data_IF_385453243216
#
_entry.id   IF_385453243216
#
_cell.length_a   1.000
_cell.length_b   1.000
_cell.length_c   1.000
_cell.angle_alpha   90.00
_cell.angle_beta   90.00
_cell.angle_gamma   90.00
#
_symmetry.space_group_name_H-M   'P 1'
#
loop_
_entity.id
_entity.type
_entity.pdbx_description
1 polymer ?
#
# COMPACT_ATOMS: atom_id res chain seq x y z
N UNK A 1 -37.03 -23.11 -15.92
CA UNK A 1 -36.29 -22.18 -17.21
C UNK A 1 -34.73 -22.18 -16.78
N UNK A 2 -34.30 -23.18 -17.31
CA UNK A 2 -33.05 -23.57 -17.28
C UNK A 2 -32.10 -23.14 -17.98
N UNK A 3 -31.39 -21.73 -17.72
CA UNK A 3 -30.14 -21.21 -18.36
C UNK A 3 -29.08 -22.10 -19.00
N UNK A 4 -29.30 -22.57 -20.38
CA UNK A 4 -28.01 -23.01 -20.88
C UNK A 4 -26.56 -22.24 -20.98
N UNK A 5 -25.88 -22.25 -19.57
CA UNK A 5 -24.52 -21.50 -19.80
C UNK A 5 -23.84 -22.77 -20.50
N UNK A 6 -23.28 -22.33 -22.15
CA UNK A 6 -22.42 -23.29 -22.47
C UNK A 6 -21.02 -23.42 -21.68
N UNK A 7 -20.65 -24.51 -21.62
CA UNK A 7 -18.86 -24.58 -21.04
C UNK A 7 -17.86 -24.16 -21.64
N UNK A 8 -18.00 -22.75 -21.73
CA UNK A 8 -16.75 -21.91 -22.30
C UNK A 8 -16.25 -21.94 -20.89
N UNK A 9 -15.02 -22.54 -20.84
CA UNK A 9 -13.96 -22.40 -20.02
C UNK A 9 -13.65 -20.90 -19.74
N UNK A 10 -13.62 -20.06 -18.62
CA UNK A 10 -13.49 -18.83 -18.35
C UNK A 10 -11.99 -18.95 -17.99
N UNK A 11 -11.47 -18.57 -18.49
CA UNK A 11 -10.21 -18.24 -18.46
C UNK A 11 -9.49 -16.70 -17.94
N UNK A 12 -9.51 -16.66 -16.43
CA UNK A 12 -9.24 -15.47 -15.45
C UNK A 12 -7.67 -15.51 -15.40
N UNK A 13 -7.36 -14.43 -15.86
CA UNK A 13 -5.80 -13.94 -15.95
C UNK A 13 -5.74 -12.93 -14.55
N UNK A 14 -4.98 -13.33 -13.50
CA UNK A 14 -4.83 -12.19 -12.79
C UNK A 14 -3.36 -12.40 -12.56
N UNK A 15 -3.29 -10.43 -12.06
CA UNK A 15 -1.81 -11.09 -11.80
C UNK A 15 -1.31 -11.13 -10.23
N UNK A 16 0.03 -11.53 -10.30
CA UNK A 16 0.14 -11.91 -8.58
C UNK A 16 0.39 -10.77 -8.07
N UNK A 17 -0.78 -10.61 -6.89
CA UNK A 17 -1.19 -9.75 -6.07
C UNK A 17 0.60 -8.87 -4.94
N UNK A 18 1.55 -10.02 -5.04
CA UNK A 18 3.01 -9.26 -4.33
C UNK A 18 3.12 -8.42 -5.27
N UNK A 19 3.49 -8.62 -6.44
CA UNK A 19 3.91 -8.01 -7.68
C UNK A 19 3.31 -6.85 -7.91
N UNK A 20 2.25 -6.45 -7.94
CA UNK A 20 1.60 -5.50 -7.38
C UNK A 20 1.42 -4.49 -6.45
N UNK A 21 1.79 -5.31 -5.06
CA UNK A 21 2.68 -4.47 -4.00
C UNK A 21 3.31 -4.02 -3.79
N UNK A 22 4.57 -4.54 -4.11
CA UNK A 22 5.76 -4.16 -4.39
C UNK A 22 6.04 -2.89 -5.68
N UNK A 23 5.47 -3.13 -6.67
CA UNK A 23 5.28 -1.99 -7.73
C UNK A 23 4.77 -1.13 -7.12
N UNK A 24 3.90 -1.10 -6.12
CA UNK A 24 3.36 0.30 -5.78
C UNK A 24 4.02 1.05 -4.30
N UNK A 25 4.76 -0.27 -3.58
CA UNK A 25 5.82 0.65 -3.08
C UNK A 25 6.86 1.03 -3.62
N UNK A 26 7.45 0.69 -5.01
CA UNK A 26 8.51 1.01 -5.59
C UNK A 26 8.23 2.18 -5.98
N UNK A 27 6.39 2.60 -6.47
CA UNK A 27 6.28 4.28 -7.46
C UNK A 27 6.08 5.25 -5.49
N UNK A 28 6.14 4.53 -4.35
CA UNK A 28 6.29 5.46 -3.27
C UNK A 28 7.94 5.63 -2.99
N UNK A 29 8.86 4.98 -3.57
CA UNK A 29 10.39 4.85 -3.09
C UNK A 29 11.21 5.65 -4.35
N UNK A 30 10.20 6.16 -5.50
CA UNK A 30 10.70 6.57 -6.24
C UNK A 30 9.81 8.12 -5.93
N UNK A 31 9.17 8.96 -5.75
CA UNK A 31 8.29 9.80 -5.41
C UNK A 31 9.34 11.01 -5.24
N UNK A 32 10.85 10.64 -4.49
CA UNK A 32 11.73 11.76 -4.09
C UNK A 32 12.46 12.01 -5.63
N UNK A 33 11.75 11.61 -6.95
CA UNK A 33 12.56 12.03 -7.76
C UNK A 33 11.24 11.89 -8.75
N UNK A 34 10.66 11.72 -8.60
CA UNK A 34 8.88 11.78 -9.24
C UNK A 34 8.26 12.54 -8.61
N UNK A 35 6.87 13.47 -9.09
CA UNK A 35 6.07 13.72 -8.39
C UNK A 35 4.74 12.97 -8.48
N UNK A 36 4.58 12.41 -7.34
CA UNK A 36 3.57 11.61 -7.02
C UNK A 36 2.67 12.48 -6.20
N UNK A 37 1.43 12.49 -6.69
CA UNK A 37 0.27 13.53 -6.34
C UNK A 37 -0.92 12.56 -5.84
N UNK A 38 -1.71 12.79 -4.66
CA UNK A 38 -3.19 12.14 -4.68
C UNK A 38 -4.04 13.53 -4.12
N UNK A 39 -5.07 13.77 -5.72
CA UNK A 39 -5.78 15.18 -5.20
C UNK A 39 -4.80 16.18 -5.31
N UNK A 40 -4.91 16.86 -4.43
CA UNK A 40 -3.97 18.15 -4.04
C UNK A 40 -3.11 18.12 -3.00
N UNK A 41 -2.68 16.65 -2.44
CA UNK A 41 -1.87 16.24 -1.78
C UNK A 41 -0.71 15.85 -2.31
N UNK A 42 0.69 16.06 -1.68
CA UNK A 42 1.65 15.67 -1.88
C UNK A 42 2.15 14.43 -1.35
N UNK A 43 2.52 13.24 -1.98
CA UNK A 43 3.05 12.13 -1.25
C UNK A 43 4.25 11.90 -1.66
N UNK A 44 5.14 12.04 -0.19
CA UNK A 44 6.55 12.11 0.14
C UNK A 44 7.21 10.73 0.69
N UNK A 45 8.25 10.25 -0.20
CA UNK A 45 8.79 9.18 0.76
C UNK A 45 9.76 9.94 2.22
N UNK A 46 10.37 11.11 1.59
CA UNK A 46 10.80 11.72 2.94
C UNK A 46 9.76 12.14 3.91
N UNK A 47 8.60 12.16 4.11
CA UNK A 47 7.64 12.06 5.21
C UNK A 47 8.15 10.56 6.65
N UNK A 48 8.43 9.30 5.49
CA UNK A 48 8.87 8.14 6.27
C UNK A 48 10.27 8.44 7.12
N UNK A 49 11.25 8.96 5.85
CA UNK A 49 12.77 8.81 6.44
C UNK A 49 12.25 10.11 7.90
N UNK A 50 11.57 11.31 7.64
CA UNK A 50 11.40 12.60 8.66
C UNK A 50 11.53 11.27 9.68
N UNK A 51 10.21 10.36 9.62
CA UNK A 51 9.89 9.49 10.91
C UNK A 51 10.92 8.70 11.77
N UNK A 52 11.75 7.97 10.75
CA UNK A 52 12.57 6.84 11.11
C UNK A 52 14.20 7.87 11.58
N UNK A 53 14.24 9.25 11.08
CA UNK A 53 14.90 9.87 11.86
C UNK A 53 14.98 10.83 13.11
N UNK A 54 13.62 11.24 13.10
CA UNK A 54 13.08 11.67 14.41
C UNK A 54 13.48 11.18 15.39
N UNK A 55 14.19 11.92 16.54
CA UNK A 55 14.69 12.09 17.95
C UNK A 55 13.23 11.37 19.10
N UNK A 56 12.07 12.13 18.45
CA UNK A 56 11.01 11.32 19.63
C UNK A 56 10.08 10.13 19.42
N UNK A 57 10.52 9.46 18.19
CA UNK A 57 10.00 8.24 18.11
C UNK A 57 11.34 7.67 17.80
N UNK A 58 11.04 5.91 18.74
CA UNK A 58 11.53 4.93 18.57
C UNK A 58 11.53 3.75 17.27
N UNK A 59 13.05 2.98 17.13
CA UNK A 59 12.50 1.53 16.34
C UNK A 59 11.36 0.93 16.61
N UNK A 60 11.13 1.16 18.09
CA UNK A 60 10.16 0.41 18.86
C UNK A 60 8.90 0.56 18.47
N UNK A 61 8.77 1.94 18.29
CA UNK A 61 7.57 2.61 18.13
C UNK A 61 6.87 2.42 16.54
N UNK A 62 7.93 2.77 15.67
CA UNK A 62 7.63 2.40 13.99
C UNK A 62 7.41 1.36 13.59
N UNK A 63 8.63 0.34 13.80
CA UNK A 63 9.05 -0.58 13.69
C UNK A 63 9.98 -1.00 12.26
N UNK A 64 10.28 0.61 11.59
CA UNK A 64 11.28 0.66 10.55
C UNK A 64 12.75 0.68 10.34
N UNK A 65 13.83 0.40 9.37
CA UNK A 65 14.71 0.67 9.24
C UNK A 65 15.09 1.68 8.10
N UNK A 66 15.94 1.80 8.02
CA UNK A 66 16.73 2.29 6.97
C UNK A 66 16.99 1.64 5.72
N UNK A 67 17.17 0.01 5.57
CA UNK A 67 17.31 -0.93 4.68
C UNK A 67 15.39 -1.02 4.40
N UNK A 68 14.52 -0.84 5.33
CA UNK A 68 13.29 -0.71 4.28
C UNK A 68 12.63 -0.06 3.65
N UNK A 69 13.23 1.22 3.69
CA UNK A 69 12.88 2.23 2.31
C UNK A 69 14.36 2.48 1.29
N UNK A 70 14.93 1.12 1.31
CA UNK A 70 15.77 1.42 0.18
C UNK A 70 15.46 1.01 -1.04
N UNK A 71 15.42 1.86 -2.19
CA UNK A 71 15.06 1.88 -3.25
C UNK A 71 15.90 0.82 -4.15
N UNK A 72 16.96 0.37 -4.10
CA UNK A 72 17.11 -0.64 -4.54
C UNK A 72 16.96 -2.20 -4.75
N UNK A 73 16.15 -1.94 -3.52
CA UNK A 73 15.75 -3.45 -2.42
C UNK A 73 14.39 -3.14 -3.55
N UNK A 74 13.99 -3.45 -4.81
CA UNK A 74 12.95 -3.40 -5.62
C UNK A 74 11.66 -4.64 -5.28
N UNK A 75 12.27 -6.04 -4.97
CA UNK A 75 11.69 -6.92 -4.95
C UNK A 75 10.92 -7.21 -3.10
N UNK A 76 11.76 -6.43 -2.04
CA UNK A 76 11.38 -6.32 -0.46
C UNK A 76 9.61 -6.26 -0.48
N UNK A 77 9.05 -7.43 -0.18
CA UNK A 77 7.79 -7.73 -0.02
C UNK A 77 7.16 -6.94 1.72
N UNK A 78 8.13 -7.61 2.11
CA UNK A 78 8.61 -7.72 4.11
C UNK A 78 8.46 -6.46 4.76
N UNK A 79 9.25 -5.81 3.82
CA UNK A 79 9.26 -3.94 3.82
C UNK A 79 8.06 -3.46 3.41
N UNK A 80 7.29 -3.36 2.67
CA UNK A 80 6.05 -3.30 1.69
C UNK A 80 5.39 -3.67 3.51
N UNK A 81 5.06 -4.58 3.94
CA UNK A 81 4.43 -4.96 5.25
C UNK A 81 4.47 -3.95 6.32
N UNK A 82 5.52 -3.47 6.65
CA UNK A 82 6.07 -3.16 7.58
C UNK A 82 5.69 -1.34 7.71
N UNK A 83 5.70 -1.06 6.20
CA UNK A 83 5.64 0.13 6.02
C UNK A 83 4.28 0.75 6.23
N UNK A 84 3.35 -0.80 5.79
CA UNK A 84 1.44 0.19 5.98
C UNK A 84 1.25 -0.95 7.43
N UNK A 85 2.26 -0.77 8.41
CA UNK A 85 1.88 -0.91 9.58
C UNK A 85 0.68 0.27 10.23
N UNK A 86 -0.13 -0.32 11.14
CA UNK A 86 -0.96 0.97 11.74
C UNK A 86 -0.16 1.71 12.35
N UNK A 87 1.13 1.23 13.37
CA UNK A 87 2.01 2.43 14.14
C UNK A 87 2.61 3.48 13.11
N UNK A 88 3.05 2.87 11.63
CA UNK A 88 3.45 3.84 10.85
C UNK A 88 2.69 5.01 10.80
N UNK A 89 0.90 3.93 10.23
CA UNK A 89 0.03 5.41 9.84
C UNK A 89 -0.45 5.85 10.66
N UNK A 90 -0.36 5.71 12.02
CA UNK A 90 -1.13 6.25 13.34
C UNK A 90 -0.22 7.57 13.08
N UNK A 91 1.59 7.81 13.53
CA UNK A 91 2.48 8.33 13.75
C UNK A 91 2.60 9.73 12.77
N UNK A 92 2.14 8.69 11.00
CA UNK A 92 2.14 9.78 9.94
C UNK A 92 0.86 10.43 10.17
N UNK A 93 -0.06 10.20 10.73
CA UNK A 93 -1.65 11.21 11.41
C UNK A 93 -1.51 11.94 11.89
N UNK A 94 -0.32 12.24 12.84
CA UNK A 94 0.12 13.01 13.58
C UNK A 94 0.80 14.26 13.16
N UNK A 95 1.28 14.15 12.31
CA UNK A 95 2.39 14.93 11.47
C UNK A 95 2.18 15.55 10.31
N UNK A 96 2.50 17.13 10.11
CA UNK A 96 1.99 17.92 9.10
C UNK A 96 1.93 17.95 8.07
N UNK A 97 1.27 17.70 7.08
CA UNK A 97 1.68 17.74 5.47
C UNK A 97 1.78 15.94 4.93
N UNK A 98 1.47 15.19 5.96
CA UNK A 98 1.64 13.86 5.93
C UNK A 98 0.16 13.08 4.85
N UNK A 99 -1.23 13.71 5.18
CA UNK A 99 -2.42 13.30 4.40
C UNK A 99 -1.89 12.60 3.34
N UNK A 100 -1.49 13.18 1.75
CA UNK A 100 -1.66 12.53 1.20
C UNK A 100 -0.72 11.28 1.08
N UNK A 101 0.67 10.95 2.05
CA UNK A 101 1.17 9.66 2.21
C UNK A 101 0.05 8.94 2.62
N UNK A 102 0.02 9.12 3.87
CA UNK A 102 -1.30 8.19 4.82
C UNK A 102 -2.42 7.41 4.04
N UNK A 103 -3.11 8.53 3.48
CA UNK A 103 -4.23 7.88 2.36
C UNK A 103 -3.46 7.03 1.26
N UNK A 104 -2.24 7.33 0.64
CA UNK A 104 -1.32 6.18 -0.30
C UNK A 104 -1.42 5.21 0.60
N UNK A 105 -0.51 5.10 1.56
CA UNK A 105 -0.08 4.11 2.73
C UNK A 105 -1.47 3.17 2.94
N UNK A 106 -2.37 3.71 3.17
CA UNK A 106 -3.95 3.39 3.64
C UNK A 106 -4.93 2.68 2.19
N UNK A 107 -4.50 3.13 0.78
CA UNK A 107 -5.01 2.44 -0.16
C UNK A 107 -4.03 0.89 -0.34
N UNK A 108 -2.84 0.94 0.33
CA UNK A 108 -1.76 0.15 -0.08
C UNK A 108 -1.88 -0.78 0.62
N UNK A 109 -2.04 -0.76 2.23
CA UNK A 109 -3.15 -1.72 3.19
C UNK A 109 -4.57 -2.26 2.56
N UNK A 110 -5.29 -1.35 2.12
CA UNK A 110 -6.31 -2.06 1.56
C UNK A 110 -6.20 -3.18 0.02
N UNK A 111 -4.91 -3.00 -0.58
CA UNK A 111 -4.77 -3.81 -1.47
C UNK A 111 -3.88 -5.41 -0.86
N UNK A 112 -3.48 -5.07 -0.13
CA UNK A 112 -2.67 -6.67 0.71
C UNK A 112 -3.65 -7.00 1.54
N UNK A 113 -5.08 -6.53 1.93
CA UNK A 113 -6.17 -7.22 2.77
C UNK A 113 -7.55 -7.47 1.63
N UNK A 114 -7.43 -7.36 0.16
CA UNK A 114 -8.03 -7.49 -0.83
C UNK A 114 -7.15 -8.62 -1.62
N UNK A 115 -6.34 -9.06 -1.23
CA UNK A 115 -5.65 -10.00 -2.60
C UNK A 115 -4.84 -11.12 -1.90
N UNK A 116 -4.25 -10.28 -0.62
CA UNK A 116 -3.15 -11.32 0.03
C UNK A 116 -3.28 -11.95 1.23
N UNK A 117 -4.36 -11.28 2.18
CA UNK A 117 -4.68 -11.76 3.25
C UNK A 117 -5.76 -12.79 3.10
N UNK A 118 -5.14 -13.69 3.89
CA UNK A 118 -6.59 -14.67 3.96
C UNK A 118 -6.81 -14.94 5.21
N UNK A 119 -6.71 -14.30 6.07
CA UNK A 119 -7.66 -14.67 7.08
C UNK A 119 -8.69 -13.28 7.33
N UNK A 120 -8.56 -12.44 5.91
CA UNK A 120 -9.73 -11.49 6.01
C UNK A 120 -10.72 -11.80 5.30
N UNK A 121 -12.07 -11.71 6.10
CA UNK A 121 -13.66 -12.00 5.39
C UNK A 121 -13.82 -11.78 4.00
N UNK A 122 -14.21 -12.44 3.32
CA UNK A 122 -15.08 -12.08 2.17
C UNK A 122 -15.41 -10.48 1.85
N UNK A 123 -16.53 -10.52 2.90
CA UNK A 123 -16.72 -9.14 2.67
C UNK A 123 -16.24 -8.25 2.56
N UNK A 124 -14.61 -8.28 3.52
CA UNK A 124 -13.95 -6.98 3.68
C UNK A 124 -13.08 -7.00 2.81
N UNK A 125 -12.67 -7.91 2.18
CA UNK A 125 -11.92 -8.51 0.60
C UNK A 125 -12.43 -7.10 -0.20
N UNK A 126 -13.65 -7.78 -0.65
CA UNK A 126 -14.58 -7.24 -1.69
C UNK A 126 -14.95 -5.47 -1.09
N UNK A 127 -14.85 -5.07 0.49
CA UNK A 127 -14.80 -4.05 0.06
C UNK A 127 -13.76 -3.38 0.42
N UNK A 128 -12.42 -3.87 0.37
CA UNK A 128 -11.15 -3.41 -0.03
C UNK A 128 -10.84 -3.25 -1.37
N UNK A 129 -11.33 -4.40 -1.96
CA UNK A 129 -10.95 -4.46 -3.32
C UNK A 129 -11.80 -3.20 -4.26
N UNK A 130 -13.15 -3.09 -3.97
CA UNK A 130 -13.92 -1.87 -4.24
C UNK A 130 -13.26 -0.46 -4.32
N UNK A 131 -13.19 -0.39 -2.65
CA UNK A 131 -12.59 0.70 -2.50
C UNK A 131 -10.77 1.18 -3.11
N UNK A 132 -10.38 -0.02 -3.83
CA UNK A 132 -8.93 0.63 -4.50
C UNK A 132 -9.46 0.86 -6.06
N UNK A 133 -10.34 -0.05 -6.38
CA UNK A 133 -10.54 0.05 -7.67
C UNK A 133 -11.22 1.37 -8.13
N UNK A 134 -12.50 2.00 -7.42
CA UNK A 134 -12.84 2.76 -7.67
C UNK A 134 -12.11 4.62 -7.36
N UNK A 135 -11.17 4.11 -6.77
CA UNK A 135 -9.99 5.25 -6.16
C UNK A 135 -9.10 5.36 -7.27
N UNK A 136 -8.67 3.82 -7.93
CA UNK A 136 -7.14 4.02 -8.87
C UNK A 136 -8.20 3.90 -9.59
N UNK A 137 -9.24 4.13 -10.26
CA UNK A 137 -10.02 4.05 -11.94
C UNK A 137 -9.51 3.14 -12.70
N UNK A 138 -9.23 1.38 -12.08
CA UNK A 138 -8.92 0.68 -12.51
C UNK A 138 -10.37 -0.47 -13.16
#
# INVERSE_FOLDING_TARGET
MWFFLRSSQLFFVFHDPVHVVTKWRNRLLLSSTTDLRFGFDKININHIKALINDSHYTKLDHGLTSSDINPKDRQNYNSCIKIISDDVINLLINSEDTNGTVDYLTLLKMIVKAYIDKAASISERIRSAWCVVFVCRI
#
